data_IF_785862814063
#
_entry.id   IF_785862814063
#
_cell.length_a   1.000
_cell.length_b   1.000
_cell.length_c   1.000
_cell.angle_alpha   90.00
_cell.angle_beta   90.00
_cell.angle_gamma   90.00
#
_symmetry.space_group_name_H-M   'P 1'
#
loop_
_entity.id
_entity.type
_entity.pdbx_description
1 polymer ?
#
# COMPACT_ATOMS: atom_id res chain seq x y z
N UNK A 1 94.62 34.50 15.47
CA UNK A 1 93.83 32.66 15.89
C UNK A 1 92.48 33.18 16.67
N UNK A 2 91.56 31.92 16.67
CA UNK A 2 90.35 32.31 16.93
C UNK A 2 89.42 33.45 16.48
N UNK A 3 89.17 32.29 15.39
CA UNK A 3 87.71 32.99 14.87
C UNK A 3 86.79 32.66 15.96
N UNK A 4 86.05 33.71 15.80
CA UNK A 4 84.20 34.18 16.41
C UNK A 4 83.67 33.58 15.43
N UNK A 5 82.95 32.43 15.16
CA UNK A 5 81.38 32.17 14.73
C UNK A 5 80.18 32.87 15.33
N UNK A 6 80.10 33.49 14.41
CA UNK A 6 77.95 34.15 15.21
C UNK A 6 77.20 32.91 13.85
N UNK A 7 76.59 32.46 15.20
CA UNK A 7 75.52 31.30 14.95
C UNK A 7 74.35 32.11 14.18
N UNK A 8 74.28 32.17 12.80
CA UNK A 8 73.40 33.07 12.32
C UNK A 8 72.00 31.42 12.01
N UNK A 9 71.13 31.88 12.60
CA UNK A 9 69.74 30.88 12.43
C UNK A 9 68.93 31.20 11.55
N UNK A 10 68.57 30.58 10.66
CA UNK A 10 67.96 30.46 9.45
C UNK A 10 66.60 31.35 9.79
N UNK A 11 66.43 32.45 8.97
CA UNK A 11 64.57 33.35 9.49
C UNK A 11 63.89 32.10 8.68
N UNK A 12 62.96 31.68 9.38
CA UNK A 12 61.89 30.97 9.24
C UNK A 12 60.95 32.19 7.90
N UNK A 13 60.72 32.13 6.90
CA UNK A 13 59.97 32.61 6.41
C UNK A 13 58.46 32.23 6.40
N UNK A 14 57.69 32.89 7.11
CA UNK A 14 56.08 32.61 7.22
C UNK A 14 55.64 32.78 5.79
N UNK A 15 55.26 31.68 5.23
CA UNK A 15 54.15 31.89 3.80
C UNK A 15 52.88 32.28 4.81
N UNK A 16 52.39 33.01 3.85
CA UNK A 16 51.29 33.84 4.27
C UNK A 16 50.04 32.53 4.50
N UNK A 17 49.38 32.11 5.32
CA UNK A 17 48.16 31.18 5.32
C UNK A 17 47.56 32.01 3.76
N UNK A 18 47.50 31.39 2.64
CA UNK A 18 46.48 31.67 1.99
C UNK A 18 44.81 31.84 2.87
N UNK A 19 44.16 32.69 2.89
CA UNK A 19 42.93 33.01 3.30
C UNK A 19 42.27 31.75 2.62
N UNK A 20 41.34 30.97 3.35
CA UNK A 20 40.27 30.25 2.97
C UNK A 20 39.34 31.50 2.09
N UNK A 21 39.03 31.67 1.12
CA UNK A 21 37.92 32.46 0.78
C UNK A 21 36.60 31.24 0.62
N UNK A 22 36.26 31.71 1.63
CA UNK A 22 34.73 30.77 2.37
C UNK A 22 33.97 31.47 1.05
N UNK A 23 33.56 30.86 -0.03
CA UNK A 23 32.89 31.06 -1.06
C UNK A 23 31.54 30.74 -0.29
N UNK A 24 30.38 31.89 -0.45
CA UNK A 24 29.14 32.42 0.48
C UNK A 24 28.25 31.10 0.22
N UNK A 25 28.58 30.35 -0.94
CA UNK A 25 27.45 29.73 -1.68
C UNK A 25 27.47 28.04 -1.64
N UNK A 26 28.42 27.62 -0.74
CA UNK A 26 28.23 25.98 -0.57
C UNK A 26 27.28 25.95 0.54
N UNK A 27 26.63 25.21 -0.09
CA UNK A 27 25.16 25.01 0.59
C UNK A 27 25.54 24.21 2.01
N UNK A 28 24.82 24.61 3.22
CA UNK A 28 25.50 23.90 4.69
C UNK A 28 24.89 22.45 5.10
N UNK A 29 25.80 21.77 5.29
CA UNK A 29 25.28 20.14 5.56
C UNK A 29 23.45 20.02 5.58
N UNK A 30 22.90 20.87 6.47
CA UNK A 30 21.68 20.51 6.24
C UNK A 30 20.90 20.61 4.78
N UNK A 31 21.00 22.06 4.39
CA UNK A 31 20.52 22.67 2.92
C UNK A 31 21.31 21.22 1.97
N UNK A 32 22.18 20.66 2.32
CA UNK A 32 22.94 19.65 1.21
C UNK A 32 21.87 18.26 1.69
N UNK A 33 21.11 18.23 2.93
CA UNK A 33 20.24 16.62 2.99
C UNK A 33 19.10 17.19 3.00
N UNK A 34 18.46 18.69 3.14
CA UNK A 34 17.27 19.23 2.18
C UNK A 34 17.03 18.91 0.78
N UNK A 35 18.34 19.43 0.17
CA UNK A 35 18.33 19.00 -1.32
C UNK A 35 18.48 17.70 -1.58
N UNK A 36 19.04 16.83 -0.96
CA UNK A 36 19.10 15.27 -1.24
C UNK A 36 17.61 14.69 -0.86
N UNK A 37 17.09 15.01 -0.13
CA UNK A 37 15.54 14.50 0.08
C UNK A 37 14.60 15.35 -0.87
N UNK A 38 14.62 16.54 -1.39
CA UNK A 38 14.02 17.06 -2.46
C UNK A 38 13.86 16.20 -3.70
N UNK A 39 15.07 15.99 -3.87
CA UNK A 39 15.33 15.22 -5.41
C UNK A 39 15.09 13.69 -5.49
N UNK A 40 15.07 13.35 -3.93
CA UNK A 40 14.53 11.86 -4.21
C UNK A 40 12.51 11.82 -4.05
N UNK A 41 12.02 12.78 -3.41
CA UNK A 41 11.03 12.99 -3.19
C UNK A 41 10.39 13.10 -5.00
N UNK A 42 11.40 14.01 -5.39
CA UNK A 42 10.68 14.18 -6.93
C UNK A 42 10.75 13.21 -7.89
N UNK A 43 11.96 12.49 -7.81
CA UNK A 43 12.37 11.35 -8.20
C UNK A 43 11.22 9.90 -8.40
N UNK A 44 11.10 9.80 -6.76
CA UNK A 44 9.90 9.03 -6.46
C UNK A 44 8.28 9.29 -7.02
N UNK A 45 7.92 10.72 -7.29
CA UNK A 45 6.84 10.66 -7.69
C UNK A 45 7.03 11.02 -9.29
N UNK A 46 7.76 11.21 -9.77
CA UNK A 46 7.87 10.90 -11.44
C UNK A 46 7.92 9.64 -11.83
N UNK A 47 8.28 8.48 -10.73
CA UNK A 47 8.05 6.68 -10.84
C UNK A 47 6.83 6.34 -10.76
N UNK A 48 6.08 7.10 -9.34
CA UNK A 48 5.25 6.46 -8.84
C UNK A 48 3.70 7.32 -9.18
N UNK A 49 3.64 8.05 -10.25
CA UNK A 49 2.62 9.10 -10.15
C UNK A 49 1.39 8.75 -10.72
N UNK A 50 1.09 7.92 -10.35
CA UNK A 50 -0.38 6.92 -10.49
C UNK A 50 -0.65 5.82 -9.00
N UNK A 51 0.34 6.12 -8.25
CA UNK A 51 0.26 4.79 -7.49
C UNK A 51 -0.41 5.64 -6.16
N UNK A 52 -1.63 5.94 -6.07
CA UNK A 52 -2.44 6.08 -4.76
C UNK A 52 -2.52 5.35 -3.90
N UNK A 53 -2.35 5.25 -2.74
CA UNK A 53 -2.96 4.54 -1.54
C UNK A 53 -3.89 5.42 -0.62
N UNK A 54 -5.10 4.87 -0.13
CA UNK A 54 -6.17 5.47 0.22
C UNK A 54 -6.54 4.59 1.67
N UNK A 55 -5.55 3.47 2.13
CA UNK A 55 -5.89 2.87 3.28
C UNK A 55 -6.52 1.64 2.90
N UNK A 56 -7.08 1.45 1.46
CA UNK A 56 -7.93 0.11 1.44
C UNK A 56 -6.58 -0.52 0.09
N UNK A 57 -7.50 -1.89 0.33
CA UNK A 57 -6.76 -2.53 -0.43
C UNK A 57 -5.33 -3.23 -0.58
N UNK A 58 -4.94 -2.88 0.68
CA UNK A 58 -3.34 -2.98 1.05
C UNK A 58 -2.34 -4.11 0.53
N UNK A 59 -2.96 -4.76 0.41
CA UNK A 59 -2.14 -6.39 -0.27
C UNK A 59 -1.83 -6.13 -1.64
N UNK A 60 -2.98 -5.60 -2.07
CA UNK A 60 -3.29 -5.49 -3.75
C UNK A 60 -2.27 -4.03 -4.04
N UNK A 61 -2.36 -3.63 -3.39
CA UNK A 61 -1.41 -1.88 -3.46
C UNK A 61 0.05 -2.65 -3.21
N UNK A 62 0.52 -3.32 -2.17
CA UNK A 62 1.92 -3.75 -2.11
C UNK A 62 2.17 -5.16 -3.29
N UNK A 63 1.29 -5.38 -4.15
CA UNK A 63 1.58 -6.66 -5.27
C UNK A 63 2.15 -5.61 -6.07
N UNK A 64 1.35 -4.26 -6.54
CA UNK A 64 1.47 -3.36 -7.43
C UNK A 64 2.96 -2.84 -7.73
N UNK A 65 3.14 -2.01 -6.01
CA UNK A 65 4.64 -1.88 -5.83
C UNK A 65 5.84 -3.13 -5.76
N UNK A 66 6.05 -3.53 -5.57
CA UNK A 66 6.87 -4.66 -5.11
C UNK A 66 7.13 -5.21 -6.79
N UNK A 67 6.06 -5.07 -8.10
CA UNK A 67 6.34 -5.51 -9.11
C UNK A 67 6.56 -4.25 -9.59
N UNK A 68 6.47 -3.12 -9.65
CA UNK A 68 7.50 -1.66 -10.03
C UNK A 68 8.39 -1.26 -9.45
N UNK A 69 8.71 -1.76 -8.37
CA UNK A 69 10.03 -1.80 -7.33
C UNK A 69 11.00 -2.27 -8.57
N UNK A 70 10.63 -3.92 -8.73
CA UNK A 70 10.68 -5.18 -9.56
C UNK A 70 11.71 -4.57 -10.79
N UNK A 71 10.31 -4.02 -11.79
CA UNK A 71 10.76 -3.49 -13.01
C UNK A 71 12.36 -2.30 -12.99
N UNK A 72 12.05 -1.65 -11.54
CA UNK A 72 12.70 -0.46 -11.82
C UNK A 72 14.20 -0.79 -10.95
N UNK A 73 14.25 -1.34 -10.62
CA UNK A 73 15.65 -2.62 -10.00
C UNK A 73 15.50 -1.49 -8.33
N UNK A 74 14.70 -1.13 -7.77
CA UNK A 74 14.62 -0.56 -6.90
C UNK A 74 15.35 -1.45 -5.33
N UNK A 75 15.95 -0.66 -4.53
CA UNK A 75 16.17 -1.31 -3.11
C UNK A 75 14.59 -1.01 -1.99
N UNK A 76 14.75 -1.64 -1.47
CA UNK A 76 13.61 -1.75 -0.55
C UNK A 76 13.61 -0.69 0.46
N UNK A 77 15.21 -0.13 0.51
CA UNK A 77 14.81 1.27 1.67
C UNK A 77 14.09 2.62 1.22
N UNK A 78 14.69 2.55 -0.23
CA UNK A 78 14.28 3.62 -1.39
C UNK A 78 12.49 3.55 -1.12
N UNK A 79 12.12 2.31 -1.55
CA UNK A 79 10.38 2.03 -1.07
C UNK A 79 9.79 2.30 0.06
N UNK A 80 10.41 2.07 1.12
CA UNK A 80 9.81 2.42 2.64
C UNK A 80 9.68 3.88 2.48
N UNK A 81 10.83 4.58 2.25
CA UNK A 81 11.15 6.50 2.59
C UNK A 81 10.32 6.72 1.36
N UNK A 82 9.68 6.52 0.64
CA UNK A 82 8.87 6.60 -0.66
C UNK A 82 7.54 6.73 -0.18
N UNK A 83 6.72 6.23 0.23
CA UNK A 83 5.39 5.77 0.73
C UNK A 83 4.83 6.93 1.01
N UNK A 84 5.10 7.41 1.87
CA UNK A 84 4.07 8.63 2.34
C UNK A 84 3.80 9.68 1.05
N UNK A 85 5.10 9.66 -0.05
CA UNK A 85 4.67 11.02 -0.71
C UNK A 85 3.86 10.36 -1.82
N UNK A 86 3.59 8.91 -2.10
CA UNK A 86 2.71 8.64 -2.70
C UNK A 86 1.43 8.81 -2.75
N UNK A 87 0.85 10.29 -3.42
CA UNK A 87 -0.16 10.90 -3.72
C UNK A 87 -1.51 10.69 -2.45
N UNK A 88 -1.03 10.29 -1.31
CA UNK A 88 -1.88 9.74 -0.02
C UNK A 88 -3.15 11.17 0.00
N UNK A 89 -3.91 10.58 0.89
CA UNK A 89 -4.52 11.66 1.80
C UNK A 89 -3.71 12.02 2.84
N UNK A 90 -3.67 13.09 3.56
CA UNK A 90 -2.93 13.80 4.53
C UNK A 90 -2.62 13.15 5.82
N UNK A 91 -4.26 12.14 6.13
CA UNK A 91 -4.37 11.46 7.22
C UNK A 91 -3.55 10.18 7.51
N UNK A 92 -3.63 9.22 5.60
CA UNK A 92 -2.90 8.14 5.57
C UNK A 92 -1.25 8.44 5.35
N UNK A 93 -1.10 9.43 5.15
CA UNK A 93 0.38 9.96 4.94
C UNK A 93 0.78 10.09 6.37
N UNK A 94 0.55 10.92 7.28
CA UNK A 94 0.71 10.67 8.63
C UNK A 94 0.43 9.40 9.06
N UNK A 95 -0.41 8.91 9.13
CA UNK A 95 -0.52 7.25 9.29
C UNK A 95 0.26 6.25 8.81
N UNK A 96 1.06 6.53 7.73
CA UNK A 96 2.29 5.51 7.27
C UNK A 96 3.82 6.04 8.15
N UNK A 97 3.63 7.62 8.27
CA UNK A 97 4.88 7.77 9.02
C UNK A 97 5.32 7.66 10.19
N UNK A 98 4.14 7.08 11.14
CA UNK A 98 3.83 6.74 12.42
C UNK A 98 3.90 5.21 12.53
N UNK A 99 4.46 4.21 11.49
CA UNK A 99 4.52 2.65 11.39
C UNK A 99 5.72 2.38 11.75
N UNK A 100 6.39 1.65 12.31
CA UNK A 100 7.66 0.95 12.67
C UNK A 100 8.04 0.95 11.08
N UNK A 101 8.95 0.89 10.73
CA UNK A 101 10.15 0.69 9.75
C UNK A 101 10.03 1.68 8.42
N UNK A 102 8.70 2.69 8.92
CA UNK A 102 9.51 3.78 8.00
C UNK A 102 10.64 4.66 7.87
N UNK A 103 11.03 5.05 9.42
CA UNK A 103 11.71 6.01 9.40
C UNK A 103 13.26 5.92 8.94
N UNK A 104 13.22 4.15 9.65
CA UNK A 104 14.59 2.62 9.42
C UNK A 104 15.10 2.70 7.85
N UNK A 105 14.03 3.04 7.13
CA UNK A 105 13.69 2.16 5.45
C UNK A 105 13.62 0.84 5.73
N UNK A 106 13.02 0.39 6.36
CA UNK A 106 12.93 -1.37 6.70
C UNK A 106 11.61 -1.48 6.07
N UNK A 107 11.61 -1.79 5.29
CA UNK A 107 10.30 -2.25 4.09
C UNK A 107 9.39 -3.32 4.71
N UNK A 108 9.79 -4.37 5.24
CA UNK A 108 9.36 -5.44 5.42
C UNK A 108 8.83 -5.01 6.83
N UNK A 109 9.08 -4.28 7.81
CA UNK A 109 8.69 -4.33 9.03
C UNK A 109 7.39 -3.11 8.75
N UNK A 110 7.49 -1.94 8.02
CA UNK A 110 6.61 -1.03 7.27
C UNK A 110 5.59 -1.29 7.01
N UNK A 111 5.93 -2.92 6.03
CA UNK A 111 4.49 -3.94 5.42
C UNK A 111 3.85 -4.75 6.27
N UNK A 112 4.47 -4.74 6.97
CA UNK A 112 4.03 -5.92 8.44
C UNK A 112 3.09 -4.79 9.35
N UNK A 113 3.41 -3.91 9.99
CA UNK A 113 2.27 -2.36 10.41
C UNK A 113 1.53 -2.35 9.29
N UNK A 114 1.19 -2.14 8.03
CA UNK A 114 0.54 -1.48 7.00
C UNK A 114 -0.72 -2.47 6.92
N UNK A 115 0.13 -3.80 6.88
CA UNK A 115 -1.15 -5.08 6.99
C UNK A 115 -2.09 -5.39 8.08
N UNK A 116 -1.37 -4.71 9.43
CA UNK A 116 -2.12 -4.62 10.76
C UNK A 116 -2.92 -3.75 10.69
N UNK A 117 -2.72 -2.24 10.18
CA UNK A 117 -3.32 -1.58 10.48
C UNK A 117 -4.73 -1.38 9.33
N UNK A 118 -4.44 -1.66 8.15
CA UNK A 118 -5.74 -1.32 7.04
C UNK A 118 -5.76 -2.82 6.51
N UNK A 119 -4.62 -4.07 6.67
CA UNK A 119 -5.41 -5.53 6.10
C UNK A 119 -6.05 -6.35 7.39
N UNK A 120 -6.67 -5.41 8.45
CA UNK A 120 -7.78 -6.50 9.30
C UNK A 120 -9.10 -6.66 8.53
N UNK A 121 -9.21 -6.06 8.04
CA UNK A 121 -10.95 -6.07 6.98
C UNK A 121 -10.59 -5.33 5.65
N UNK A 122 -10.69 -5.49 4.74
CA UNK A 122 -10.93 -4.54 3.33
C UNK A 122 -12.31 -4.25 3.34
N UNK A 123 -12.91 -3.29 3.69
CA UNK A 123 -14.17 -2.37 4.27
C UNK A 123 -15.21 -2.84 2.90
N UNK A 124 -14.66 -3.21 1.87
CA UNK A 124 -15.22 -3.27 0.69
C UNK A 124 -15.80 -5.10 0.71
N UNK A 125 -15.14 -5.49 1.29
CA UNK A 125 -15.14 -6.97 1.95
C UNK A 125 -16.17 -7.06 2.75
N UNK A 126 -16.04 -6.67 3.76
CA UNK A 126 -17.14 -6.10 5.11
C UNK A 126 -18.54 -5.97 4.33
N UNK A 127 -18.26 -4.99 3.53
CA UNK A 127 -19.56 -4.13 3.06
C UNK A 127 -20.03 -5.42 1.72
N UNK A 128 -19.21 -5.78 1.17
CA UNK A 128 -20.42 -7.00 -0.33
C UNK A 128 -20.50 -8.37 0.45
N UNK A 129 -19.85 -8.66 2.11
CA UNK A 129 -20.04 -10.16 2.42
C UNK A 129 -21.40 -9.95 3.25
N UNK A 130 -21.88 -8.20 3.73
CA UNK A 130 -23.14 -7.63 4.40
C UNK A 130 -24.11 -7.54 3.61
N UNK A 131 -23.40 -6.82 1.90
CA UNK A 131 -24.66 -6.57 1.10
C UNK A 131 -25.32 -8.03 0.86
N UNK A 132 -24.14 -9.23 0.71
CA UNK A 132 -24.80 -10.63 0.12
C UNK A 132 -25.67 -11.31 0.86
N UNK A 133 -25.00 -10.94 2.43
CA UNK A 133 -26.05 -12.17 3.32
C UNK A 133 -27.86 -10.59 3.37
N UNK A 134 -27.53 -9.69 3.20
CA UNK A 134 -28.76 -8.89 3.12
C UNK A 134 -29.44 -8.90 1.97
N UNK A 135 -29.11 -9.07 1.21
CA UNK A 135 -30.00 -9.28 -0.34
C UNK A 135 -30.45 -10.92 -0.02
N UNK A 136 -29.68 -11.91 0.11
CA UNK A 136 -29.99 -13.06 0.40
C UNK A 136 -31.30 -12.75 1.21
N UNK A 137 -31.45 -12.54 2.38
CA UNK A 137 -32.06 -12.50 3.78
C UNK A 137 -33.55 -11.67 3.11
N UNK A 138 -33.48 -10.83 2.54
CA UNK A 138 -34.57 -10.16 2.12
C UNK A 138 -35.20 -10.70 0.88
N UNK A 139 -34.43 -10.96 -0.20
CA UNK A 139 -35.12 -12.22 -0.96
C UNK A 139 -36.08 -12.92 -0.68
N UNK A 140 -35.61 -13.86 0.64
CA UNK A 140 -36.41 -14.78 1.30
C UNK A 140 -37.27 -14.30 1.66
N UNK A 141 -37.13 -13.04 2.36
CA UNK A 141 -38.72 -12.24 3.04
C UNK A 141 -39.96 -11.94 1.91
N UNK A 142 -39.76 -12.13 0.86
CA UNK A 142 -40.53 -11.30 -0.20
C UNK A 142 -40.60 -12.69 -1.08
N UNK A 143 -40.50 -13.97 -0.60
CA UNK A 143 -40.96 -14.63 -0.93
C UNK A 143 -39.94 -15.72 -1.85
N UNK A 144 -39.21 -15.18 -2.09
CA UNK A 144 -38.15 -15.78 -2.83
C UNK A 144 -38.04 -15.28 -4.70
N UNK A 145 -37.46 -15.72 -5.44
CA UNK A 145 -37.58 -15.94 -6.78
C UNK A 145 -38.51 -16.78 -6.94
N UNK A 146 -39.64 -16.58 -8.14
CA UNK A 146 -40.45 -17.53 -8.30
C UNK A 146 -40.71 -17.80 -10.04
N UNK A 147 -40.03 -16.39 -11.00
CA UNK A 147 -39.66 -16.83 -12.35
C UNK A 147 -38.28 -16.89 -12.60
N UNK A 148 -37.79 -17.65 -14.01
CA UNK A 148 -36.86 -17.70 -14.74
C UNK A 148 -36.26 -16.44 -14.44
N UNK A 149 -36.72 -15.28 -15.08
CA UNK A 149 -36.08 -13.81 -15.08
C UNK A 149 -35.96 -13.21 -13.54
N UNK A 150 -36.37 -13.63 -12.59
CA UNK A 150 -36.56 -12.67 -11.48
C UNK A 150 -34.94 -13.94 -10.64
N UNK A 151 -34.83 -15.14 -11.15
CA UNK A 151 -33.59 -15.79 -10.64
C UNK A 151 -32.37 -15.36 -11.44
N UNK A 152 -33.06 -15.63 -13.33
CA UNK A 152 -31.71 -14.85 -13.81
C UNK A 152 -30.85 -13.45 -13.55
N UNK A 153 -31.60 -11.98 -13.03
CA UNK A 153 -31.50 -11.22 -12.94
C UNK A 153 -30.71 -11.41 -11.61
N UNK A 154 -31.48 -12.03 -10.35
CA UNK A 154 -31.05 -12.41 -9.33
C UNK A 154 -29.42 -12.67 -9.11
N UNK A 155 -29.68 -13.70 -9.72
CA UNK A 155 -28.21 -14.99 -10.10
C UNK A 155 -26.95 -13.80 -10.63
N UNK A 156 -27.61 -12.67 -11.57
CA UNK A 156 -26.58 -12.01 -12.57
C UNK A 156 -25.91 -10.74 -11.13
N UNK A 157 -26.56 -10.58 -10.87
CA UNK A 157 -26.60 -9.90 -9.27
C UNK A 157 -25.10 -10.15 -8.74
N UNK A 158 -25.65 -11.11 -8.28
CA UNK A 158 -24.98 -12.20 -6.56
C UNK A 158 -23.71 -12.79 -7.40
N UNK A 159 -23.63 -13.52 -8.68
CA UNK A 159 -22.47 -14.10 -9.58
C UNK A 159 -20.97 -13.16 -9.32
N UNK A 160 -21.33 -11.70 -9.92
CA UNK A 160 -19.52 -11.22 -9.69
C UNK A 160 -19.24 -11.01 -8.24
N UNK A 161 -20.27 -10.99 -7.49
CA UNK A 161 -19.79 -11.14 -5.45
C UNK A 161 -19.46 -11.79 -5.11
N UNK A 162 -20.01 -13.73 -5.33
CA UNK A 162 -19.48 -14.71 -5.33
C UNK A 162 -18.28 -14.88 -5.91
N UNK A 163 -17.83 -14.69 -6.90
CA UNK A 163 -16.80 -15.02 -7.91
C UNK A 163 -15.55 -14.25 -7.02
N UNK A 164 -15.93 -13.06 -6.83
CA UNK A 164 -15.03 -12.37 -6.01
C UNK A 164 -14.52 -13.26 -4.67
N UNK A 165 -15.17 -12.68 -3.88
CA UNK A 165 -15.50 -13.88 -2.59
C UNK A 165 -14.57 -15.49 -2.76
N UNK A 166 -15.02 -15.82 -3.62
CA UNK A 166 -14.21 -16.87 -4.05
C UNK A 166 -13.00 -17.24 -4.43
N UNK A 167 -12.50 -16.10 -5.56
CA UNK A 167 -11.27 -15.83 -6.09
C UNK A 167 -10.39 -15.55 -4.72
N UNK A 168 -10.56 -14.75 -4.10
CA UNK A 168 -9.99 -14.31 -2.68
C UNK A 168 -9.76 -15.46 -1.61
N UNK A 169 -10.72 -16.41 -1.68
CA UNK A 169 -10.53 -17.22 -0.59
C UNK A 169 -10.77 -16.89 1.10
N UNK A 170 -12.19 -15.61 0.30
CA UNK A 170 -12.92 -15.12 1.62
C UNK A 170 -14.04 -16.11 2.51
N UNK A 171 -14.43 -16.88 1.81
CA UNK A 171 -15.42 -17.86 2.83
C UNK A 171 -14.77 -18.82 2.32
N UNK A 172 -14.35 -20.07 3.16
CA UNK A 172 -14.31 -21.65 3.43
C UNK A 172 -15.94 -22.49 3.39
N UNK A 173 -15.43 -23.45 2.31
CA UNK A 173 -16.86 -23.51 2.20
C UNK A 173 -18.18 -23.14 0.94
N UNK A 174 -17.54 -24.05 -0.51
CA UNK A 174 -18.34 -23.54 -1.65
C UNK A 174 -19.78 -23.63 -1.35
N UNK A 175 -20.56 -24.61 -0.65
CA UNK A 175 -21.70 -25.30 -0.53
C UNK A 175 -22.48 -24.39 0.52
N UNK A 176 -21.92 -23.41 0.97
CA UNK A 176 -22.55 -22.30 2.17
C UNK A 176 -23.22 -21.70 1.03
N UNK A 177 -23.41 -21.28 -0.23
CA UNK A 177 -23.65 -20.53 -0.98
C UNK A 177 -24.25 -20.91 -1.78
N UNK A 178 -24.35 -22.42 -1.84
CA UNK A 178 -25.67 -23.20 -3.34
C UNK A 178 -26.53 -23.15 -2.15
N UNK A 179 -26.94 -23.60 -1.12
CA UNK A 179 -27.70 -23.82 0.15
C UNK A 179 -28.67 -22.10 0.48
N UNK A 180 -27.63 -20.93 0.34
CA UNK A 180 -27.78 -19.29 0.44
C UNK A 180 -28.72 -19.02 -0.93
N UNK A 181 -28.13 -19.56 -2.07
CA UNK A 181 -28.74 -19.43 -3.07
C UNK A 181 -30.33 -20.29 -3.72
N UNK A 182 -30.34 -21.46 -2.79
CA UNK A 182 -31.60 -22.80 -3.65
C UNK A 182 -32.62 -21.93 -2.35
N UNK A 183 -32.11 -21.07 -1.28
CA UNK A 183 -33.40 -21.00 0.36
C UNK A 183 -33.80 -19.34 -0.81
N UNK A 184 -33.10 -19.21 -1.41
CA UNK A 184 -33.42 -17.74 -1.84
C UNK A 184 -34.62 -18.02 -2.95
N UNK A 185 -34.88 -19.09 -3.94
CA UNK A 185 -35.80 -19.55 -4.46
C UNK A 185 -37.29 -19.55 -4.17
N UNK A 186 -38.69 -19.26 -4.58
CA UNK A 186 -39.91 -19.42 -3.62
C UNK A 186 -39.81 -21.66 -3.81
N UNK A 187 -40.63 -20.80 -2.35
CA UNK A 187 -41.00 -22.10 -1.82
C UNK A 187 -41.85 -23.59 -2.79
N UNK A 188 -42.14 -23.04 -4.19
CA UNK A 188 -42.70 -23.64 -5.18
C UNK A 188 -41.89 -24.49 -6.21
N UNK A 189 -40.76 -23.86 -6.51
CA UNK A 189 -39.44 -23.60 -7.17
C UNK A 189 -38.50 -24.96 -6.48
N UNK A 190 -38.74 -24.53 -5.47
CA UNK A 190 -37.94 -25.12 -4.39
C UNK A 190 -37.89 -26.58 -4.11
N UNK A 191 -39.55 -26.87 -3.70
CA UNK A 191 -40.53 -28.23 -3.93
C UNK A 191 -40.41 -29.04 -5.42
N UNK A 192 -40.23 -28.24 -6.25
CA UNK A 192 -40.30 -28.25 -7.66
C UNK A 192 -39.06 -28.79 -7.95
N UNK A 193 -37.58 -28.76 -7.81
CA UNK A 193 -36.12 -29.18 -7.69
C UNK A 193 -36.43 -30.37 -7.03
N UNK A 194 -36.64 -30.09 -5.46
CA UNK A 194 -36.35 -31.55 -4.78
C UNK A 194 -37.24 -32.45 -5.34
N UNK A 195 -38.14 -32.72 -6.05
CA UNK A 195 -38.74 -33.63 -6.34
C UNK A 195 -38.01 -34.19 -7.65
N UNK A 196 -37.19 -32.95 -8.54
CA UNK A 196 -36.53 -33.99 -9.90
C UNK A 196 -35.17 -34.44 -9.06
N UNK A 197 -34.91 -33.75 -8.21
CA UNK A 197 -33.12 -34.46 -7.74
C UNK A 197 -33.50 -35.76 -7.05
N UNK A 198 -34.52 -36.76 -6.79
CA UNK A 198 -34.84 -37.59 -5.84
C UNK A 198 -34.37 -39.15 -6.46
#
# INVERSE_FOLDING_TARGET
MANSTKETYPRVQIIPRRAFVSTPNSPSLLQQQVLRQETLVAKIEAKYYDLKFNGEEVKTFFKKIERIAQINGEKYEDLAMGMAFWKTDPKVSDAIEAIPGYGEGDFTQLKKGLIVKWGIVEPEKIYRKYFLIHNFNYTQYEGGTSTLLEYEIFIGVHKTLITYLLRYKYNPQENMFHEDVFSCLSTDVQGAISKEMI
#
